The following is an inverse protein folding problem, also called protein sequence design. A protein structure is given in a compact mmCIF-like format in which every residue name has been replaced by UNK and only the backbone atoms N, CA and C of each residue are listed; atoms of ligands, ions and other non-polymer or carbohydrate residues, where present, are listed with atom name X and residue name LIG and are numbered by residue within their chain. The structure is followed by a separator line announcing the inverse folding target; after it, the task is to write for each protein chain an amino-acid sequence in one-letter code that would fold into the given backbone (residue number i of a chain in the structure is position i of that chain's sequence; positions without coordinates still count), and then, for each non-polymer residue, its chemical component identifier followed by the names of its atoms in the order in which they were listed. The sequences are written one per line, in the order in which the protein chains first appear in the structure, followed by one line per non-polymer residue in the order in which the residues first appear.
data_IF_254829774885
#
_entry.id   IF_254829774885
#
_cell.length_a   1.000
_cell.length_b   1.000
_cell.length_c   1.000
_cell.angle_alpha   90.00
_cell.angle_beta   90.00
_cell.angle_gamma   90.00
#
_symmetry.space_group_name_H-M   'P 1'
#
loop_
_entity.id
_entity.type
_entity.pdbx_description
1 polymer ?
#
# COMPACT_ATOMS: atom_id res chain seq x y z
N UNK A 1 8.27 -1.93 2.29
CA UNK A 1 6.77 -1.78 1.77
C UNK A 1 6.63 -0.82 1.77
N UNK A 2 5.89 -0.43 0.37
CA UNK A 2 6.01 1.65 -0.07
C UNK A 2 4.49 1.46 -0.38
N UNK A 3 3.50 3.00 0.23
CA UNK A 3 2.04 3.40 -0.24
C UNK A 3 2.54 4.38 -1.16
N UNK A 4 2.43 4.23 -2.87
CA UNK A 4 2.38 5.28 -3.79
C UNK A 4 1.54 5.78 -4.34
N UNK A 5 1.55 6.89 -4.54
CA UNK A 5 0.02 7.76 -5.59
C UNK A 5 0.23 7.92 -6.71
N UNK A 6 2.09 8.27 -7.20
CA UNK A 6 3.01 8.88 -8.32
C UNK A 6 3.36 7.66 -9.05
N UNK A 7 3.31 7.65 -10.25
CA UNK A 7 4.28 6.79 -11.51
C UNK A 7 5.54 6.94 -10.76
N UNK A 8 6.31 8.65 -10.92
CA UNK A 8 7.94 7.96 -9.88
C UNK A 8 8.12 7.58 -8.45
N UNK A 9 6.92 7.82 -7.61
CA UNK A 9 7.42 6.91 -6.92
C UNK A 9 6.87 5.56 -6.80
N UNK A 10 6.44 4.73 -7.28
CA UNK A 10 6.07 3.31 -7.39
C UNK A 10 7.44 3.29 -8.37
N UNK A 11 7.92 3.29 -9.56
CA UNK A 11 8.90 3.27 -10.00
C UNK A 11 10.00 3.67 -9.16
N UNK A 12 9.91 4.30 -8.29
CA UNK A 12 11.43 3.96 -7.25
C UNK A 12 11.31 2.95 -6.34
N UNK A 13 10.31 3.20 -5.41
CA UNK A 13 9.61 1.90 -4.52
C UNK A 13 10.13 0.35 -4.98
N UNK A 14 9.61 0.25 -6.83
CA UNK A 14 10.32 -0.69 -7.31
C UNK A 14 11.76 -0.87 -7.16
N UNK A 15 12.31 -0.12 -8.08
CA UNK A 15 13.93 0.01 -8.11
C UNK A 15 14.24 -0.25 -6.78
N UNK A 16 13.94 -0.15 -5.63
CA UNK A 16 14.70 -0.06 -4.11
C UNK A 16 14.27 -1.30 -3.73
N UNK A 17 13.15 -2.76 -4.49
CA UNK A 17 12.85 -3.83 -4.29
C UNK A 17 11.74 -3.64 -3.21
N UNK A 18 11.41 -2.89 -3.29
CA UNK A 18 9.93 -2.77 -2.18
C UNK A 18 9.01 -3.73 -2.79
N UNK A 19 8.11 -3.85 -2.03
CA UNK A 19 6.78 -4.43 -2.81
C UNK A 19 5.79 -2.84 -2.72
N UNK A 20 5.23 -2.55 -3.85
CA UNK A 20 4.50 -1.13 -3.53
C UNK A 20 2.84 -1.39 -3.58
N UNK A 21 2.37 -0.82 -2.94
CA UNK A 21 0.86 -0.38 -2.49
C UNK A 21 0.32 0.51 -3.55
N UNK A 22 -0.28 1.23 -4.18
CA UNK A 22 -0.67 2.06 -5.06
C UNK A 22 -1.40 2.58 -4.69
N UNK A 23 -1.88 3.72 -4.06
CA UNK A 23 -3.39 4.67 -3.74
C UNK A 23 -3.93 5.46 -4.95
N UNK A 24 -4.74 5.31 -5.22
CA UNK A 24 -5.60 5.79 -6.44
C UNK A 24 -5.90 7.10 -6.19
N UNK A 25 -5.71 8.52 -5.29
CA UNK A 25 -5.69 9.54 -5.08
C UNK A 25 -5.62 10.54 -6.11
N UNK A 26 -4.40 10.04 -6.55
CA UNK A 26 -4.10 11.40 -7.46
C UNK A 26 -3.87 11.08 -9.31
N UNK A 27 -3.65 10.05 -9.26
CA UNK A 27 -3.66 9.18 -10.79
C UNK A 27 -4.68 7.65 -10.95
N UNK A 28 -4.72 7.32 -12.21
CA UNK A 28 -5.80 6.57 -12.58
C UNK A 28 -4.95 5.08 -12.28
N UNK A 29 -5.66 3.72 -11.90
CA UNK A 29 -5.05 2.80 -11.47
C UNK A 29 -3.79 2.09 -12.77
N UNK A 30 -4.13 2.65 -13.84
CA UNK A 30 -3.49 1.91 -15.54
C UNK A 30 -1.84 2.89 -15.38
N UNK A 31 -2.06 4.14 -14.45
CA UNK A 31 -0.67 4.85 -14.76
C UNK A 31 0.35 4.38 -12.80
N UNK A 32 -0.43 3.36 -12.25
CA UNK A 32 0.41 2.77 -11.27
C UNK A 32 0.69 1.28 -11.87
N UNK A 33 1.77 0.65 -12.36
CA UNK A 33 2.04 -0.37 -12.31
C UNK A 33 2.93 -0.78 -10.93
N UNK A 34 1.58 -1.27 -9.94
CA UNK A 34 2.37 -2.07 -8.37
C UNK A 34 1.69 -2.79 -8.38
N UNK A 35 2.28 -3.48 -7.02
CA UNK A 35 1.29 -5.47 -6.29
C UNK A 35 0.28 -5.40 -6.22
N UNK A 36 -0.09 -3.93 -6.13
CA UNK A 36 -1.79 -3.75 -4.96
C UNK A 36 -2.32 -2.66 -5.27
N UNK A 37 -3.56 -1.97 -5.25
CA UNK A 37 -4.18 -0.97 -5.42
C UNK A 37 -5.35 -0.93 -4.41
N UNK A 38 -5.03 0.49 -3.98
CA UNK A 38 -5.82 0.67 -2.73
C UNK A 38 -6.84 1.91 -3.03
N UNK A 39 -7.75 2.60 -2.97
CA UNK A 39 -8.71 3.64 -3.29
C UNK A 39 -8.27 4.56 -2.34
N UNK A 40 -7.96 4.00 -0.99
CA UNK A 40 -7.39 4.94 -0.38
C UNK A 40 -6.63 4.34 1.17
N UNK A 41 -5.67 4.73 1.34
CA UNK A 41 -4.99 4.71 2.74
C UNK A 41 -5.91 4.02 4.35
N UNK A 42 -6.98 5.03 4.08
CA UNK A 42 -8.22 4.72 5.07
C UNK A 42 -8.10 2.88 5.03
N UNK A 43 -7.96 2.44 4.03
CA UNK A 43 -8.19 1.24 3.69
C UNK A 43 -7.22 -0.11 4.49
N UNK A 44 -5.88 0.29 4.97
CA UNK A 44 -5.00 0.13 5.92
C UNK A 44 -5.23 0.68 7.38
N UNK A 45 -5.77 -0.76 7.71
CA UNK A 45 -5.56 -1.07 9.37
C UNK A 45 -4.45 -1.59 9.56
N UNK A 46 -4.25 -1.13 10.71
CA UNK A 46 -2.88 -2.27 11.52
C UNK A 46 -3.50 -2.65 12.55
N UNK A 47 -3.02 -4.48 12.45
CA UNK A 47 -3.46 -5.35 13.60
C UNK A 47 -3.24 -5.46 14.91
N UNK A 48 -2.12 -5.24 14.95
CA UNK A 48 -0.69 -5.09 15.77
C UNK A 48 0.30 -5.22 15.59
N UNK A 49 1.19 -4.88 16.55
CA UNK A 49 2.44 -4.57 16.59
C UNK A 49 3.38 -6.44 16.64
N UNK A 50 4.47 -6.94 16.61
CA UNK A 50 5.53 -7.98 16.79
C UNK A 50 5.94 -7.94 18.37
N UNK A 51 6.12 -8.67 19.06
CA UNK A 51 6.69 -8.50 20.18
C UNK A 51 7.66 -7.99 19.92
N UNK A 52 8.55 -7.48 19.55
CA UNK A 52 9.90 -7.05 19.53
C UNK A 52 10.00 -5.64 18.77
N UNK A 53 8.57 -4.85 18.57
CA UNK A 53 8.54 -3.90 17.97
C UNK A 53 8.70 -3.55 16.22
N UNK A 54 9.44 -4.55 15.70
CA UNK A 54 9.84 -4.66 14.64
C UNK A 54 8.70 -5.27 13.54
N UNK A 55 8.00 -5.69 13.77
CA UNK A 55 7.11 -6.00 12.75
C UNK A 55 5.43 -5.47 13.06
N UNK A 56 4.73 -5.10 12.02
CA UNK A 56 3.67 -4.88 11.84
C UNK A 56 2.66 -5.61 11.18
N UNK A 57 1.40 -6.35 11.82
CA UNK A 57 0.45 -6.78 10.65
C UNK A 57 -0.41 -5.71 10.21
N UNK A 58 -0.55 -5.55 8.71
CA UNK A 58 -1.45 -5.00 7.76
C UNK A 58 -2.47 -5.44 7.55
N UNK A 59 -3.81 -5.09 7.75
CA UNK A 59 -4.94 -5.58 6.72
C UNK A 59 -5.25 -4.48 6.06
N UNK A 60 -5.35 -4.88 4.36
CA UNK A 60 -5.22 -4.22 3.38
C UNK A 60 -6.40 -4.34 2.34
N UNK A 61 -7.60 -3.08 2.47
CA UNK A 61 -8.68 -3.94 1.81
C UNK A 61 -9.89 -3.08 2.36
N UNK A 62 -11.10 -3.29 1.48
CA UNK A 62 -12.79 -2.16 2.84
C UNK A 62 -12.70 -3.25 3.22
N UNK A 63 -12.99 -2.78 4.78
CA UNK A 63 -13.97 -3.66 5.90
C UNK A 63 -14.86 -4.25 5.28
N UNK A 64 -14.53 -5.99 5.03
CA UNK A 64 -15.93 -6.90 5.12
C UNK A 64 -16.99 -6.40 5.66
N UNK A 65 -18.22 -5.69 4.61
CA UNK A 65 -19.30 -5.66 5.93
C UNK A 65 -20.22 -6.68 5.93
N UNK A 66 -19.88 -7.19 7.33
CA UNK A 66 -20.90 -8.01 8.01
C UNK A 66 -22.18 -7.92 7.87
#
# INVERSE_FOLDING_TARGET
MVFEDSPAGVAAGTAAGARVVAVLTTVERSQLPADLWIDDLREVVPLGDGADGQDITLRVGAPTQS
#
